data_IF_728856235741
#
_entry.id   IF_728856235741
#
_cell.length_a   1.000
_cell.length_b   1.000
_cell.length_c   1.000
_cell.angle_alpha   90.00
_cell.angle_beta   90.00
_cell.angle_gamma   90.00
#
_symmetry.space_group_name_H-M   'P 1'
#
loop_
_entity.id
_entity.type
_entity.pdbx_description
1 polymer ?
#
# COMPACT_ATOMS: atom_id res chain seq x y z
N UNK A 1 -5.29 -26.88 -15.52
CA UNK A 1 -4.45 -26.43 -16.31
C UNK A 1 -5.19 -25.91 -17.86
N UNK A 2 -5.90 -26.99 -18.25
CA UNK A 2 -6.77 -27.07 -19.72
C UNK A 2 -7.43 -25.74 -19.42
N UNK A 3 -8.34 -25.35 -18.40
CA UNK A 3 -9.23 -24.45 -18.18
C UNK A 3 -8.67 -22.82 -18.84
N UNK A 4 -7.45 -22.86 -18.49
CA UNK A 4 -6.83 -21.45 -18.68
C UNK A 4 -6.42 -21.39 -19.70
N UNK A 5 -6.23 -22.48 -21.00
CA UNK A 5 -6.02 -22.89 -22.45
C UNK A 5 -7.32 -22.44 -22.86
N UNK A 6 -8.64 -22.95 -22.55
CA UNK A 6 -9.86 -22.63 -23.11
C UNK A 6 -10.24 -21.31 -23.29
N UNK A 7 -9.58 -20.81 -21.47
CA UNK A 7 -9.91 -19.29 -21.44
C UNK A 7 -9.22 -18.17 -22.43
N UNK A 8 -8.12 -18.46 -22.56
CA UNK A 8 -7.00 -17.51 -23.61
C UNK A 8 -7.97 -17.87 -24.76
N UNK A 9 -8.41 -19.21 -25.45
CA UNK A 9 -8.46 -19.08 -26.51
C UNK A 9 -9.88 -18.38 -27.44
N UNK A 10 -10.43 -18.80 -25.84
CA UNK A 10 -12.22 -17.87 -25.88
C UNK A 10 -11.88 -16.74 -26.42
N UNK A 11 -11.02 -15.55 -25.30
CA UNK A 11 -10.28 -14.60 -25.09
C UNK A 11 -9.50 -14.01 -26.74
N UNK A 12 -8.85 -14.76 -27.11
CA UNK A 12 -8.14 -14.40 -28.36
C UNK A 12 -9.26 -14.63 -29.69
N UNK A 13 -10.04 -16.06 -30.10
CA UNK A 13 -11.39 -15.53 -30.73
C UNK A 13 -12.05 -14.27 -30.73
N UNK A 14 -12.59 -13.78 -29.80
CA UNK A 14 -13.74 -12.39 -29.52
C UNK A 14 -12.91 -11.54 -29.69
N UNK A 15 -11.36 -10.76 -29.01
CA UNK A 15 -10.50 -9.62 -29.19
C UNK A 15 -10.07 -9.93 -30.55
N UNK A 16 -9.77 -10.64 -31.50
CA UNK A 16 -9.68 -10.85 -33.06
C UNK A 16 -11.03 -10.65 -33.47
N UNK A 17 -12.38 -10.45 -33.42
CA UNK A 17 -13.13 -10.46 -34.26
C UNK A 17 -13.78 -8.37 -34.23
N UNK A 18 -12.78 -7.88 -32.95
CA UNK A 18 -12.85 -6.58 -32.71
C UNK A 18 -11.44 -5.92 -33.33
N UNK A 19 -10.85 -6.92 -34.19
CA UNK A 19 -9.68 -6.65 -34.21
C UNK A 19 -8.58 -5.95 -33.66
N UNK A 20 -8.20 -6.68 -32.43
CA UNK A 20 -7.55 -6.29 -31.19
C UNK A 20 -7.30 -5.22 -30.89
N UNK A 21 -8.92 -4.58 -31.01
CA UNK A 21 -9.28 -2.99 -30.23
C UNK A 21 -8.52 -3.18 -28.54
N UNK A 22 -7.91 -2.42 -28.80
CA UNK A 22 -6.95 -2.15 -26.72
C UNK A 22 -8.42 -2.10 -25.59
N UNK A 23 -9.29 -1.20 -25.94
CA UNK A 23 -10.77 -0.57 -25.39
C UNK A 23 -11.39 -1.71 -25.49
N UNK A 24 -11.87 -2.61 -25.87
CA UNK A 24 -12.69 -3.83 -26.30
C UNK A 24 -11.77 -4.88 -24.98
N UNK A 25 -10.22 -4.61 -25.02
CA UNK A 25 -10.19 -6.47 -24.07
C UNK A 25 -10.87 -6.07 -22.44
N UNK A 26 -10.79 -4.94 -21.79
CA UNK A 26 -11.43 -5.20 -20.71
C UNK A 26 -12.13 -6.38 -20.22
N UNK A 27 -13.33 -5.74 -21.25
CA UNK A 27 -14.93 -6.05 -21.25
C UNK A 27 -15.01 -7.70 -21.50
N UNK A 28 -13.93 -7.98 -22.72
CA UNK A 28 -14.48 -9.01 -23.05
C UNK A 28 -13.51 -10.19 -22.19
N UNK A 29 -12.12 -9.68 -21.67
CA UNK A 29 -11.61 -10.34 -20.57
C UNK A 29 -12.64 -10.65 -19.33
N UNK A 30 -12.92 -9.51 -18.68
CA UNK A 30 -14.38 -9.78 -17.62
C UNK A 30 -14.72 -10.32 -17.88
N UNK A 31 -15.74 -10.77 -19.00
CA UNK A 31 -16.87 -11.24 -19.68
C UNK A 31 -16.25 -13.18 -19.51
N UNK A 32 -15.25 -13.25 -20.27
CA UNK A 32 -14.63 -14.69 -20.41
C UNK A 32 -14.24 -15.23 -18.58
N UNK A 33 -13.43 -14.30 -17.55
CA UNK A 33 -13.22 -14.75 -16.39
C UNK A 33 -14.35 -15.41 -15.79
N UNK A 34 -15.51 -14.48 -16.26
CA UNK A 34 -16.86 -14.50 -15.48
C UNK A 34 -17.62 -16.07 -15.83
N UNK A 35 -17.29 -16.34 -17.04
CA UNK A 35 -18.26 -17.76 -17.80
C UNK A 35 -17.01 -19.09 -17.21
N UNK A 36 -16.02 -18.25 -17.31
CA UNK A 36 -15.10 -19.71 -17.05
C UNK A 36 -14.87 -19.96 -15.83
N UNK A 37 -15.04 -18.69 -14.64
CA UNK A 37 -15.48 -19.46 -13.14
C UNK A 37 -14.26 -20.18 -12.97
N UNK A 38 -12.99 -19.80 -12.80
CA UNK A 38 -12.15 -20.61 -12.86
C UNK A 38 -11.95 -20.62 -11.30
N UNK A 39 -11.95 -19.75 -10.33
CA UNK A 39 -12.11 -19.95 -8.59
C UNK A 39 -12.28 -20.95 -8.40
N UNK A 40 -14.40 -21.55 -8.81
CA UNK A 40 -14.58 -22.63 -8.51
C UNK A 40 -14.18 -24.09 -9.17
N UNK A 41 -13.09 -24.32 -9.56
CA UNK A 41 -12.65 -25.39 -10.62
C UNK A 41 -11.45 -25.38 -10.40
N UNK A 42 -10.66 -24.61 -10.06
CA UNK A 42 -8.78 -24.87 -10.15
C UNK A 42 -8.45 -24.15 -8.82
N UNK A 43 -8.21 -24.64 -7.77
CA UNK A 43 -7.62 -24.25 -6.58
C UNK A 43 -5.80 -23.21 -6.55
N UNK A 44 -5.41 -22.56 -6.07
CA UNK A 44 -4.13 -21.92 -6.02
C UNK A 44 -3.34 -22.99 -5.89
N UNK A 45 -3.28 -23.69 -5.17
CA UNK A 45 -2.27 -25.24 -5.44
C UNK A 45 -2.22 -26.15 -6.11
N UNK A 46 -3.34 -26.10 -6.97
CA UNK A 46 -3.70 -27.15 -8.42
C UNK A 46 -2.54 -26.32 -9.44
N UNK A 47 -2.24 -25.34 -9.51
CA UNK A 47 -1.38 -24.07 -10.29
C UNK A 47 0.02 -24.10 -9.96
N UNK A 48 0.12 -24.36 -8.76
CA UNK A 48 1.81 -24.07 -7.83
C UNK A 48 1.87 -25.97 -8.67
N UNK A 49 1.68 -27.10 -8.22
CA UNK A 49 1.70 -28.69 -8.49
C UNK A 49 2.15 -28.39 -10.23
N UNK A 50 1.03 -28.06 -10.87
CA UNK A 50 1.35 -27.67 -12.52
C UNK A 50 2.74 -27.41 -12.40
N UNK A 51 2.96 -25.88 -11.78
CA UNK A 51 3.92 -25.09 -12.44
C UNK A 51 5.45 -26.03 -12.11
N UNK A 52 5.36 -26.37 -11.00
CA UNK A 52 6.18 -27.18 -10.41
C UNK A 52 7.13 -28.58 -11.46
N UNK A 53 5.68 -29.38 -11.77
CA UNK A 53 5.63 -30.57 -12.77
C UNK A 53 5.77 -30.45 -14.21
N UNK A 54 5.41 -29.70 -14.79
CA UNK A 54 5.77 -28.81 -15.97
C UNK A 54 7.22 -29.19 -16.32
N UNK A 55 7.52 -29.58 -17.40
CA UNK A 55 9.19 -29.63 -17.84
C UNK A 55 9.57 -27.81 -18.72
N UNK A 56 8.26 -27.72 -19.54
CA UNK A 56 8.30 -26.40 -19.83
C UNK A 56 7.31 -25.78 -19.52
N UNK A 57 6.89 -24.67 -19.22
CA UNK A 57 5.97 -23.24 -19.06
C UNK A 57 5.77 -22.89 -20.18
N UNK A 58 4.64 -22.35 -20.09
CA UNK A 58 4.70 -21.05 -21.29
C UNK A 58 4.98 -19.53 -20.58
N UNK A 59 5.57 -19.25 -22.30
CA UNK A 59 6.31 -18.25 -22.06
C UNK A 59 6.38 -16.85 -21.03
N UNK A 60 7.31 -17.09 -19.85
CA UNK A 60 6.71 -15.90 -18.71
C UNK A 60 7.40 -14.59 -18.96
N UNK A 61 6.53 -13.73 -18.32
CA UNK A 61 6.35 -12.26 -18.47
C UNK A 61 7.15 -11.53 -17.48
N UNK A 62 7.09 -12.04 -16.23
CA UNK A 62 7.77 -11.55 -15.04
C UNK A 62 8.73 -12.82 -14.07
N UNK A 63 9.81 -12.60 -15.11
CA UNK A 63 11.10 -13.98 -14.12
C UNK A 63 11.38 -13.30 -13.15
N UNK A 64 11.65 -12.59 -12.68
CA UNK A 64 12.24 -11.96 -11.71
C UNK A 64 11.39 -11.40 -10.61
N UNK A 65 10.00 -11.39 -11.04
CA UNK A 65 9.04 -11.37 -9.88
C UNK A 65 8.88 -10.02 -9.35
N UNK A 66 9.23 -8.96 -10.03
CA UNK A 66 9.25 -7.76 -9.77
C UNK A 66 8.15 -6.94 -9.02
N UNK A 67 6.74 -7.82 -9.46
CA UNK A 67 5.42 -7.15 -9.06
C UNK A 67 4.69 -8.36 -7.61
N UNK A 68 4.97 -9.39 -7.81
CA UNK A 68 3.51 -10.67 -6.92
C UNK A 68 4.88 -11.29 -6.46
N UNK A 69 4.47 -12.34 -6.18
CA UNK A 69 4.92 -13.33 -4.76
C UNK A 69 4.66 -15.02 -5.13
N UNK A 70 5.22 -15.23 -5.93
CA UNK A 70 5.45 -15.11 -7.56
C UNK A 70 4.63 -14.77 -8.91
N UNK A 71 4.41 -14.37 -9.46
CA UNK A 71 3.95 -14.20 -10.80
C UNK A 71 4.17 -15.64 -11.36
N UNK A 72 3.03 -16.03 -12.03
CA UNK A 72 3.10 -17.79 -13.16
C UNK A 72 2.28 -17.63 -14.37
N UNK A 73 2.53 -17.25 -15.42
CA UNK A 73 2.65 -17.40 -16.47
C UNK A 73 2.19 -18.49 -16.93
N UNK A 74 0.14 -18.84 -17.18
CA UNK A 74 -0.35 -20.06 -17.44
C UNK A 74 -1.22 -19.91 -18.50
N UNK A 75 -0.82 -18.92 -19.56
CA UNK A 75 -1.18 -19.19 -20.62
C UNK A 75 -0.49 -17.66 -21.50
N UNK A 76 0.28 -18.11 -22.62
CA UNK A 76 0.49 -17.09 -23.39
C UNK A 76 0.38 -16.56 -25.10
N UNK A 77 -0.65 -15.76 -25.15
CA UNK A 77 -0.88 -15.46 -26.60
C UNK A 77 -0.35 -14.61 -26.94
N UNK A 78 -0.80 -14.08 -28.85
CA UNK A 78 0.46 -13.46 -28.91
C UNK A 78 0.58 -12.07 -28.87
N UNK A 79 -0.38 -11.33 -28.22
CA UNK A 79 -0.90 -9.98 -27.85
C UNK A 79 -0.99 -9.57 -26.43
N UNK A 80 -1.17 -10.72 -25.78
CA UNK A 80 -1.70 -10.80 -24.19
C UNK A 80 -1.52 -12.06 -23.41
N UNK A 81 -1.71 -12.24 -22.18
CA UNK A 81 -1.04 -13.53 -21.46
C UNK A 81 -2.37 -13.56 -20.42
N UNK A 82 -2.07 -14.51 -19.66
CA UNK A 82 -3.01 -15.01 -18.31
C UNK A 82 -1.72 -15.14 -17.09
N UNK A 83 -1.69 -14.23 -16.33
CA UNK A 83 -0.39 -14.75 -15.30
C UNK A 83 -1.91 -14.92 -14.13
N UNK A 84 -1.35 -15.78 -12.84
CA UNK A 84 -1.91 -15.89 -11.65
C UNK A 84 -0.64 -15.25 -10.40
N UNK A 85 -1.27 -14.32 -10.44
CA UNK A 85 -0.44 -13.81 -8.85
C UNK A 85 -0.62 -14.36 -7.53
N UNK A 86 0.44 -14.83 -6.91
CA UNK A 86 0.18 -14.81 -5.59
C UNK A 86 0.98 -13.88 -4.64
N UNK A 87 0.44 -13.44 -3.41
CA UNK A 87 0.26 -12.34 -2.73
C UNK A 87 0.44 -13.17 -1.13
N UNK A 88 1.82 -12.82 -0.51
CA UNK A 88 1.99 -12.89 0.41
C UNK A 88 2.94 -11.46 1.42
N UNK A 89 2.92 -10.29 0.98
CA UNK A 89 3.60 -9.45 1.66
C UNK A 89 2.33 -7.95 1.48
N UNK A 90 1.49 -8.62 0.68
CA UNK A 90 0.12 -8.06 0.88
C UNK A 90 -0.32 -6.70 0.40
N UNK A 91 0.62 -5.69 -0.35
CA UNK A 91 0.36 -4.62 -0.76
C UNK A 91 0.59 -4.27 -2.09
N UNK A 92 0.08 -3.72 -3.09
CA UNK A 92 0.85 -2.88 -4.50
C UNK A 92 0.79 -1.37 -4.06
N UNK A 93 2.00 -1.16 -4.97
CA UNK A 93 1.96 0.52 -4.69
C UNK A 93 0.35 1.40 -5.29
N UNK A 94 0.14 2.14 -5.21
CA UNK A 94 -0.85 3.06 -5.75
C UNK A 94 -0.22 2.94 -7.61
N UNK A 95 -1.12 2.76 -8.26
CA UNK A 95 -0.49 2.81 -9.88
C UNK A 95 -1.75 3.00 -11.08
N UNK A 96 -1.38 3.15 -12.24
CA UNK A 96 -1.73 3.36 -13.44
C UNK A 96 -1.10 1.89 -14.17
N UNK A 97 -2.14 1.79 -15.21
CA UNK A 97 -1.49 0.78 -15.87
C UNK A 97 -0.79 1.16 -17.74
N UNK A 98 0.47 0.50 -17.95
CA UNK A 98 0.42 0.94 -19.02
C UNK A 98 -0.03 -0.68 -19.64
N UNK A 99 -0.72 -0.86 -19.51
CA UNK A 99 -1.43 -1.75 -20.50
C UNK A 99 -3.09 -2.29 -19.52
N UNK A 100 -3.76 -3.37 -20.77
CA UNK A 100 -5.31 -3.37 -20.44
C UNK A 100 -5.09 -4.91 -20.45
N UNK A 101 -7.06 -4.95 -19.59
CA UNK A 101 -7.37 -6.29 -19.03
C UNK A 101 -8.30 -6.39 -18.11
N UNK A 102 -8.94 -7.38 -17.59
CA UNK A 102 -9.15 -7.81 -16.67
C UNK A 102 -8.43 -8.70 -15.46
N UNK A 103 -8.60 -8.33 -14.10
CA UNK A 103 -8.76 -9.16 -13.16
C UNK A 103 -9.66 -10.06 -12.37
N UNK A 104 -9.05 -11.07 -12.11
CA UNK A 104 -10.40 -11.98 -11.16
C UNK A 104 -9.95 -12.47 -9.94
N UNK A 105 -10.36 -12.36 -9.37
CA UNK A 105 -9.87 -12.74 -7.56
C UNK A 105 -10.15 -14.52 -7.01
N UNK A 106 -8.75 -14.90 -7.34
CA UNK A 106 -8.63 -16.17 -7.65
C UNK A 106 -8.99 -17.38 -5.74
N UNK A 107 -8.22 -16.54 -5.29
CA UNK A 107 -8.02 -17.37 -3.62
C UNK A 107 -8.29 -16.10 -2.60
N UNK A 108 -8.90 -16.23 -1.49
CA UNK A 108 -9.22 -15.06 -0.52
C UNK A 108 -9.47 -13.56 -0.65
N UNK A 109 -9.10 -12.47 0.30
CA UNK A 109 -10.30 -11.60 0.27
C UNK A 109 -8.87 -10.28 -0.17
N UNK A 110 -9.53 -9.10 -0.46
CA UNK A 110 -8.75 -8.19 -0.90
C UNK A 110 -9.81 -6.39 -0.48
N UNK A 111 -9.04 -5.82 -0.13
CA UNK A 111 -9.42 -4.38 0.15
C UNK A 111 -8.79 -3.88 -1.27
N UNK A 112 -9.77 -2.93 -2.04
CA UNK A 112 -9.80 -2.67 -3.50
C UNK A 112 -10.06 -0.88 -3.80
N UNK A 113 -8.58 -0.07 -3.39
CA UNK A 113 -9.27 1.75 -3.69
C UNK A 113 -8.87 2.12 -5.13
N UNK A 114 -9.47 2.66 -5.63
CA UNK A 114 -9.44 3.57 -6.64
C UNK A 114 -9.34 5.01 -6.41
N UNK A 115 -8.23 5.59 -7.05
CA UNK A 115 -7.64 6.80 -7.34
C UNK A 115 -8.22 7.80 -8.25
N UNK A 116 -8.43 8.90 -8.17
CA UNK A 116 -7.94 10.17 -9.23
C UNK A 116 -6.92 10.77 -8.82
N UNK A 117 -6.50 11.33 -10.04
CA UNK A 117 -5.73 12.14 -10.06
C UNK A 117 -5.40 13.09 -10.66
N UNK A 118 -5.69 14.36 -10.29
CA UNK A 118 -5.99 15.95 -10.98
C UNK A 118 -4.04 16.16 -11.11
N UNK A 119 -3.95 16.66 -12.23
CA UNK A 119 -2.46 16.89 -12.40
C UNK A 119 -2.30 18.55 -12.39
N UNK A 120 -1.60 18.88 -11.62
CA UNK A 120 -1.38 20.45 -11.02
C UNK A 120 -0.23 20.83 -12.67
N UNK A 121 0.77 19.76 -12.45
CA UNK A 121 1.68 20.58 -13.01
C UNK A 121 2.51 19.18 -13.97
N UNK A 122 3.19 19.22 -15.04
CA UNK A 122 4.03 18.24 -15.45
C UNK A 122 5.40 18.95 -14.86
N UNK A 123 6.37 17.52 -14.35
CA UNK A 123 7.93 18.67 -14.09
C UNK A 123 8.80 18.20 -15.91
N UNK A 124 8.46 16.64 -15.67
CA UNK A 124 9.04 16.06 -17.35
C UNK A 124 8.02 15.03 -17.60
N UNK A 125 7.70 14.43 -18.50
CA UNK A 125 7.50 12.75 -19.02
C UNK A 125 7.59 11.91 -17.86
N UNK A 126 8.65 12.05 -16.76
CA UNK A 126 8.65 11.37 -15.76
C UNK A 126 8.15 11.07 -14.22
N UNK A 127 7.82 12.83 -14.07
CA UNK A 127 7.81 12.88 -12.83
C UNK A 127 6.19 13.76 -13.08
N UNK A 128 5.35 13.70 -12.53
CA UNK A 128 4.31 14.92 -12.47
C UNK A 128 3.89 15.28 -11.04
N UNK A 129 3.07 16.50 -10.80
CA UNK A 129 3.12 17.18 -9.64
C UNK A 129 1.51 17.02 -9.57
N UNK A 130 0.20 16.45 -8.55
CA UNK A 130 -0.89 16.66 -8.78
C UNK A 130 -1.57 16.71 -7.13
N UNK A 131 -3.15 16.64 -7.05
CA UNK A 131 -3.40 15.94 -6.17
C UNK A 131 -4.60 14.53 -6.31
N UNK A 132 -4.06 13.69 -5.76
CA UNK A 132 -4.52 12.31 -5.61
C UNK A 132 -5.75 12.32 -4.52
N UNK A 133 -6.99 11.63 -4.86
CA UNK A 133 -8.35 11.67 -4.37
C UNK A 133 -8.75 10.32 -4.14
N UNK A 134 -9.47 9.26 -2.74
CA UNK A 134 -9.69 8.07 -2.88
C UNK A 134 -11.14 8.41 -3.76
N UNK A 135 -11.52 7.94 -5.18
CA UNK A 135 -12.97 7.79 -5.65
C UNK A 135 -14.00 6.94 -4.94
N UNK A 136 -13.14 5.59 -4.76
CA UNK A 136 -14.39 4.25 -4.36
C UNK A 136 -13.44 3.43 -3.50
N UNK A 137 -13.77 2.63 -2.63
CA UNK A 137 -13.28 1.51 -1.95
C UNK A 137 -13.78 0.39 -2.16
N UNK A 138 -13.80 -0.73 -2.24
CA UNK A 138 -14.28 -2.10 -2.31
C UNK A 138 -13.51 -3.60 -1.57
N UNK A 139 -14.54 -3.80 -1.09
CA UNK A 139 -13.87 -5.27 -0.63
C UNK A 139 -14.30 -6.09 -1.57
N UNK A 140 -13.05 -7.10 -2.14
CA UNK A 140 -13.37 -7.85 -3.11
C UNK A 140 -13.19 -9.17 -2.18
N UNK A 141 -13.89 -10.64 -2.63
CA UNK A 141 -13.37 -11.94 -2.26
C UNK A 141 -13.66 -12.59 -3.90
N UNK A 142 -13.23 -13.60 -3.15
CA UNK A 142 -12.97 -15.16 -4.35
C UNK A 142 -14.09 -15.29 -5.44
N UNK A 143 -13.61 -14.60 -6.88
CA UNK A 143 -14.77 -14.56 -8.07
C UNK A 143 -15.27 -13.77 -8.31
N UNK A 144 -14.84 -12.42 -7.38
CA UNK A 144 -14.92 -11.07 -7.87
C UNK A 144 -13.89 -10.41 -9.03
N UNK A 145 -14.67 -9.88 -9.92
CA UNK A 145 -13.99 -9.38 -11.47
C UNK A 145 -13.89 -8.28 -11.45
N UNK A 146 -12.33 -7.57 -11.77
CA UNK A 146 -12.55 -5.86 -12.43
C UNK A 146 -11.77 -6.10 -13.67
N UNK A 147 -12.13 -5.00 -14.17
CA UNK A 147 -11.56 -4.27 -15.60
C UNK A 147 -10.74 -3.88 -15.58
N UNK A 148 -9.52 -3.63 -15.75
CA UNK A 148 -7.99 -3.36 -16.25
C UNK A 148 -8.77 -2.36 -17.28
N UNK A 149 -8.80 -0.56 -17.11
CA UNK A 149 -8.58 0.62 -18.51
C UNK A 149 -6.93 0.96 -18.57
N UNK A 150 -6.76 0.99 -19.30
CA UNK A 150 -4.91 1.83 -19.43
C UNK A 150 -5.00 3.08 -19.23
N UNK A 151 -3.95 3.48 -18.60
CA UNK A 151 -3.50 4.94 -18.33
C UNK A 151 -4.11 5.16 -16.64
N UNK A 152 -4.73 6.68 -16.95
CA UNK A 152 -5.65 7.30 -15.37
C UNK A 152 -6.82 6.74 -15.48
N UNK A 153 -7.39 6.02 -16.23
CA UNK A 153 -8.67 6.01 -16.16
C UNK A 153 -9.22 4.32 -15.34
N UNK A 154 -7.84 3.63 -14.77
CA UNK A 154 -7.60 2.93 -13.72
C UNK A 154 -6.76 2.78 -12.96
N UNK A 155 -6.54 3.86 -11.69
CA UNK A 155 -5.59 3.80 -10.92
C UNK A 155 -6.43 3.39 -9.28
N UNK A 156 -5.17 2.29 -9.17
CA UNK A 156 -6.02 1.55 -7.98
C UNK A 156 -4.36 1.03 -7.21
N UNK A 157 -5.18 0.45 -6.16
CA UNK A 157 -4.02 -0.20 -5.43
C UNK A 157 -5.07 -1.46 -4.51
N UNK A 158 -4.31 -2.72 -4.49
CA UNK A 158 -4.96 -3.82 -4.10
C UNK A 158 -4.23 -3.62 -2.36
N UNK A 159 -4.84 -4.20 -1.42
CA UNK A 159 -4.48 -4.74 -0.06
C UNK A 159 -5.27 -6.30 0.50
N UNK A 160 -4.02 -7.00 0.66
CA UNK A 160 -4.54 -8.70 0.55
C UNK A 160 -4.84 -8.95 1.90
N UNK A 161 -5.93 -9.38 2.14
CA UNK A 161 -6.06 -9.94 3.46
C UNK A 161 -5.49 -11.02 4.04
N UNK A 162 -5.37 -12.02 3.13
CA UNK A 162 -5.35 -13.46 3.01
C UNK A 162 -3.46 -13.73 3.36
N UNK A 163 -3.43 -15.00 3.47
CA UNK A 163 -1.85 -15.32 3.17
C UNK A 163 -1.91 -16.64 3.16
N UNK A 164 -1.54 -17.12 1.58
CA UNK A 164 -1.81 -16.54 0.99
C UNK A 164 -3.11 -15.83 -0.07
N UNK A 165 -3.12 -14.98 -0.78
CA UNK A 165 -4.31 -14.72 -1.57
C UNK A 165 -3.65 -14.95 -3.45
N UNK A 166 -4.75 -15.00 -4.01
CA UNK A 166 -4.28 -15.20 -5.35
C UNK A 166 -5.28 -14.38 -6.68
N UNK A 167 -4.81 -13.92 -7.38
CA UNK A 167 -5.31 -13.50 -8.63
C UNK A 167 -4.98 -13.81 -10.19
N UNK A 168 -5.89 -14.18 -10.76
CA UNK A 168 -6.09 -14.10 -12.07
C UNK A 168 -5.69 -13.04 -12.87
N UNK A 169 -4.87 -12.72 -13.81
CA UNK A 169 -5.05 -11.41 -14.81
C UNK A 169 -4.61 -11.79 -15.81
N UNK A 170 -5.37 -11.49 -16.59
CA UNK A 170 -5.55 -11.53 -18.10
C UNK A 170 -4.99 -9.71 -18.68
N UNK A 171 -3.81 -9.88 -19.25
CA UNK A 171 -3.19 -8.35 -19.84
C UNK A 171 -2.68 -8.53 -20.95
N UNK A 172 -2.33 -7.13 -22.09
CA UNK A 172 -1.86 -7.49 -22.92
C UNK A 172 -0.54 -6.70 -22.05
N UNK A 173 0.62 -6.80 -22.84
CA UNK A 173 2.16 -6.66 -22.87
C UNK A 173 2.48 -5.18 -21.86
N UNK A 174 2.37 -4.39 -23.09
CA UNK A 174 2.40 -2.82 -22.67
C UNK A 174 1.68 -2.26 -23.75
N UNK A 175 1.17 -1.28 -23.52
CA UNK A 175 0.36 -0.19 -24.72
C UNK A 175 1.29 1.09 -24.85
N UNK A 176 1.69 1.73 -25.99
CA UNK A 176 2.58 2.66 -26.26
C UNK A 176 1.50 3.78 -25.87
N UNK A 177 0.19 3.81 -25.99
CA UNK A 177 -0.99 4.88 -25.50
C UNK A 177 -0.95 4.97 -24.10
N UNK A 178 -0.45 4.40 -23.18
CA UNK A 178 -0.93 4.29 -21.79
C UNK A 178 0.81 4.54 -21.48
N UNK A 179 1.80 4.77 -21.84
CA UNK A 179 3.33 5.00 -21.27
C UNK A 179 2.74 6.41 -20.74
N UNK A 180 3.72 6.43 -19.56
CA UNK A 180 4.42 5.46 -18.56
C UNK A 180 3.68 5.33 -17.83
N UNK A 181 3.79 3.84 -17.07
CA UNK A 181 3.10 3.59 -16.17
C UNK A 181 3.42 4.22 -14.77
N UNK A 182 2.93 4.95 -14.68
CA UNK A 182 3.41 5.77 -13.47
C UNK A 182 2.58 5.35 -11.79
N UNK A 183 3.78 4.94 -10.74
CA UNK A 183 3.26 4.88 -9.71
C UNK A 183 2.56 6.39 -8.77
N UNK A 184 2.31 6.11 -7.68
CA UNK A 184 1.04 7.64 -7.09
C UNK A 184 1.75 7.50 -5.79
N UNK A 185 2.49 8.51 -4.89
CA UNK A 185 2.58 8.76 -3.68
C UNK A 185 2.08 9.81 -3.31
N UNK A 186 1.11 9.80 -2.46
CA UNK A 186 0.05 10.41 -1.65
C UNK A 186 1.10 11.35 -1.33
N UNK A 187 0.29 12.67 -0.88
CA UNK A 187 -0.58 13.10 -1.48
C UNK A 187 -0.32 13.87 -2.61
N UNK A 188 0.35 13.86 -3.51
CA UNK A 188 0.72 14.51 -4.76
C UNK A 188 1.47 14.76 -5.82
N UNK A 189 2.23 13.41 -5.59
CA UNK A 189 3.18 12.83 -6.54
C UNK A 189 2.82 11.22 -7.48
N UNK A 190 3.16 11.88 -8.90
CA UNK A 190 3.36 10.73 -9.56
C UNK A 190 4.62 10.87 -10.34
N UNK A 191 4.96 9.58 -10.09
CA UNK A 191 6.54 9.08 -10.50
C UNK A 191 6.75 7.72 -11.61
N UNK A 192 7.45 7.62 -12.47
CA UNK A 192 7.64 6.57 -13.15
C UNK A 192 8.63 5.63 -12.65
N UNK A 193 8.23 4.70 -11.95
CA UNK A 193 9.29 3.49 -11.42
C UNK A 193 10.19 2.69 -12.38
N UNK A 194 10.09 3.01 -13.57
CA UNK A 194 10.67 2.59 -14.47
C UNK A 194 11.63 3.09 -15.32
N UNK A 195 11.92 4.05 -14.52
CA UNK A 195 12.91 5.58 -15.21
C UNK A 195 14.33 4.79 -14.57
N UNK A 196 15.27 4.03 -14.91
CA UNK A 196 16.38 3.97 -14.41
C UNK A 196 17.90 4.36 -15.47
N UNK A 197 18.75 4.92 -14.64
CA UNK A 197 20.15 5.43 -14.70
C UNK A 197 21.07 4.62 -13.97
N UNK A 198 22.00 3.58 -14.82
CA UNK A 198 22.96 3.29 -14.37
C UNK A 198 24.10 3.96 -13.72
N UNK A 199 24.39 5.07 -14.00
CA UNK A 199 25.24 6.23 -13.25
C UNK A 199 24.62 6.43 -11.52
N UNK A 200 22.88 6.79 -11.76
CA UNK A 200 22.37 6.97 -10.28
C UNK A 200 22.76 5.62 -9.53
N UNK A 201 22.50 4.53 -10.30
CA UNK A 201 22.31 3.37 -9.14
C UNK A 201 23.33 3.07 -8.97
N UNK A 202 24.73 3.33 -9.80
CA UNK A 202 26.05 3.14 -8.88
C UNK A 202 26.39 4.33 -8.13
N UNK A 203 26.23 5.64 -8.23
CA UNK A 203 26.03 6.57 -7.15
C UNK A 203 25.35 6.25 -5.79
N UNK A 204 24.41 5.69 -5.71
CA UNK A 204 23.41 5.47 -5.24
C UNK A 204 24.34 3.98 -4.03
N UNK A 205 24.90 3.64 -4.71
CA UNK A 205 25.35 1.76 -4.37
C UNK A 205 26.44 2.63 -3.43
N UNK A 206 27.36 3.63 -4.13
CA UNK A 206 28.59 4.39 -3.54
C UNK A 206 28.06 5.34 -2.20
N UNK A 207 26.89 6.33 -1.98
CA UNK A 207 26.66 6.63 -1.16
C UNK A 207 26.33 5.89 0.10
N UNK A 208 25.43 4.52 0.03
CA UNK A 208 25.27 3.92 0.69
C UNK A 208 26.45 2.85 1.56
N UNK A 209 27.51 2.62 0.49
CA UNK A 209 28.88 2.29 1.36
C UNK A 209 29.60 3.23 2.32
N UNK A 210 29.24 4.82 1.60
CA UNK A 210 29.91 6.26 2.29
C UNK A 210 29.22 5.86 4.03
N UNK A 211 27.90 5.83 3.50
CA UNK A 211 27.30 5.66 5.18
C UNK A 211 27.19 4.52 5.83
N UNK A 212 27.43 3.38 5.33
CA UNK A 212 27.79 2.18 6.36
C UNK A 212 29.47 2.46 6.68
N UNK A 213 30.16 2.96 6.22
CA UNK A 213 31.34 2.98 6.72
C UNK A 213 31.88 4.60 7.37
N UNK A 214 30.83 5.02 7.57
CA UNK A 214 30.62 6.32 8.77
C UNK A 214 31.54 7.44 8.24
N UNK A 215 31.92 7.66 7.00
CA UNK A 215 32.87 8.58 6.47
C UNK A 215 32.87 10.13 7.14
N UNK A 216 33.44 10.84 7.20
CA UNK A 216 32.91 12.15 8.02
C UNK A 216 32.60 13.12 6.99
N UNK A 217 32.98 12.86 5.50
CA UNK A 217 32.04 13.67 4.64
C UNK A 217 30.70 13.13 3.53
N UNK A 218 30.63 11.72 4.20
CA UNK A 218 29.28 11.33 3.10
C UNK A 218 28.11 12.31 3.04
N UNK A 219 27.88 12.95 3.88
CA UNK A 219 26.54 14.09 4.31
C UNK A 219 27.04 15.26 3.24
N UNK A 220 28.44 15.27 2.90
CA UNK A 220 28.58 16.99 2.53
C UNK A 220 28.88 16.22 1.07
N UNK A 221 29.27 15.41 0.14
CA UNK A 221 28.87 14.78 -0.91
C UNK A 221 27.51 14.29 -1.21
N UNK A 222 27.10 13.60 -0.39
CA UNK A 222 25.63 13.08 -0.99
C UNK A 222 24.59 14.73 -1.21
N UNK A 223 24.87 15.41 -0.21
CA UNK A 223 24.23 16.81 -0.43
C UNK A 223 24.61 17.69 -1.38
N UNK A 224 25.67 17.37 -1.87
CA UNK A 224 26.34 18.27 -3.22
C UNK A 224 25.53 17.39 -4.47
N UNK A 225 25.15 16.43 -4.46
CA UNK A 225 24.69 15.71 -5.41
C UNK A 225 23.38 16.31 -5.59
N UNK A 226 22.43 15.85 -4.54
CA UNK A 226 21.30 16.25 -4.34
C UNK A 226 20.82 17.63 -5.49
N UNK A 227 21.81 18.81 -4.77
CA UNK A 227 21.33 20.11 -5.38
C UNK A 227 21.77 19.94 -7.23
N UNK A 228 22.44 18.92 -7.60
CA UNK A 228 23.10 18.62 -8.83
C UNK A 228 21.81 18.51 -9.74
N UNK A 229 21.28 17.05 -9.07
CA UNK A 229 20.15 16.43 -9.92
C UNK A 229 18.72 17.20 -10.22
N UNK A 230 18.02 16.24 -11.02
CA UNK A 230 16.66 16.77 -11.37
C UNK A 230 15.65 16.24 -10.35
N UNK A 231 14.65 16.69 -10.58
CA UNK A 231 13.66 16.59 -9.70
C UNK A 231 13.07 14.62 -9.52
N UNK A 232 13.23 14.18 -10.40
CA UNK A 232 13.10 12.61 -9.98
C UNK A 232 13.88 11.88 -9.74
N UNK A 233 15.09 11.85 -10.14
CA UNK A 233 16.60 11.19 -9.59
C UNK A 233 16.70 12.14 -8.24
N UNK A 234 16.38 13.48 -7.98
CA UNK A 234 16.17 13.63 -6.55
C UNK A 234 15.38 12.69 -5.68
N UNK A 235 14.67 12.28 -6.32
CA UNK A 235 13.26 11.77 -5.44
C UNK A 235 13.64 10.61 -5.16
N UNK A 236 14.19 9.85 -6.00
CA UNK A 236 15.05 8.28 -6.11
C UNK A 236 16.20 8.48 -5.24
N UNK A 237 16.79 9.35 -4.88
CA UNK A 237 18.06 9.53 -3.99
C UNK A 237 17.51 9.35 -3.05
N UNK A 238 16.33 10.39 -2.43
CA UNK A 238 15.33 10.36 -0.84
C UNK A 238 15.19 9.34 -0.66
N UNK A 239 14.50 8.83 -1.22
CA UNK A 239 13.67 7.28 -0.89
C UNK A 239 14.74 6.21 -0.81
N UNK A 240 16.00 5.82 -1.12
CA UNK A 240 16.71 5.26 -0.86
C UNK A 240 17.62 5.58 0.38
N UNK A 241 17.83 7.44 0.05
CA UNK A 241 18.49 7.45 1.86
C UNK A 241 17.76 7.40 3.16
N UNK A 242 16.56 7.73 2.46
CA UNK A 242 15.24 7.66 3.58
C UNK A 242 15.32 5.68 4.21
N UNK A 243 15.59 4.92 3.28
CA UNK A 243 15.42 3.77 4.03
C UNK A 243 16.91 3.15 4.70
N UNK A 244 17.88 3.56 4.16
CA UNK A 244 18.81 3.82 4.80
C UNK A 244 18.83 4.23 6.67
N UNK A 245 18.70 5.52 6.03
CA UNK A 245 18.81 6.28 7.29
C UNK A 245 17.29 6.00 8.33
N UNK A 246 17.05 4.60 8.08
CA UNK A 246 15.91 4.59 8.80
C UNK A 246 16.08 4.45 10.26
N UNK A 247 15.51 4.48 11.26
CA UNK A 247 15.53 4.63 12.10
C UNK A 247 15.29 2.86 13.19
N UNK A 248 16.32 2.16 13.60
CA UNK A 248 16.11 0.81 14.53
C UNK A 248 15.05 1.04 15.36
N UNK A 249 14.83 -0.37 15.36
CA UNK A 249 13.92 0.05 16.95
C UNK A 249 14.92 0.07 17.86
N UNK A 250 15.96 -0.37 18.11
CA UNK A 250 16.58 0.35 19.18
C UNK A 250 16.92 1.71 19.09
N UNK A 251 17.29 2.55 17.88
CA UNK A 251 16.94 4.25 18.14
C UNK A 251 15.29 4.56 18.48
N UNK A 252 14.72 3.96 18.16
CA UNK A 252 13.33 4.00 18.43
C UNK A 252 13.50 3.52 19.89
N UNK A 253 13.58 2.99 20.71
CA UNK A 253 13.60 2.33 22.12
C UNK A 253 14.10 3.45 22.89
N UNK A 254 15.40 3.96 22.27
CA UNK A 254 16.07 5.01 22.96
C UNK A 254 16.27 6.59 22.60
N UNK A 255 15.02 7.05 21.54
CA UNK A 255 14.99 8.25 21.39
C UNK A 255 15.35 8.77 20.36
N UNK A 256 16.62 8.04 19.81
CA UNK A 256 17.49 8.88 19.15
C UNK A 256 16.95 9.20 17.79
N UNK A 257 16.90 10.59 17.55
CA UNK A 257 16.57 11.16 16.65
C UNK A 257 17.72 11.28 15.25
N UNK A 258 18.60 11.45 15.45
CA UNK A 258 19.82 11.67 14.88
C UNK A 258 19.65 11.29 13.27
N UNK A 259 19.47 10.00 12.97
CA UNK A 259 18.90 9.49 11.32
C UNK A 259 18.03 10.27 11.12
N UNK A 260 17.06 10.75 11.90
CA UNK A 260 15.60 11.28 11.07
C UNK A 260 16.15 12.85 10.83
N UNK A 261 16.77 13.21 11.93
CA UNK A 261 17.58 14.77 11.75
C UNK A 261 18.46 15.04 10.33
N UNK A 262 19.26 13.53 10.56
CA UNK A 262 19.96 13.61 8.98
C UNK A 262 19.14 13.76 7.61
N UNK A 263 17.95 12.72 7.65
CA UNK A 263 17.25 12.43 6.74
C UNK A 263 16.58 13.74 5.87
N UNK A 264 16.19 14.94 7.54
CA UNK A 264 15.62 15.81 7.28
C UNK A 264 16.65 17.19 6.57
N UNK A 265 17.52 17.01 6.75
CA UNK A 265 18.82 18.03 6.10
C UNK A 265 18.90 17.67 4.34
N UNK A 266 18.59 16.71 4.19
CA UNK A 266 18.90 16.31 3.11
C UNK A 266 17.59 16.32 2.11
N UNK A 267 16.42 16.40 2.64
CA UNK A 267 15.04 16.51 2.37
C UNK A 267 14.82 18.23 1.97
N UNK A 268 15.55 18.91 3.09
CA UNK A 268 15.88 20.01 3.15
C UNK A 268 15.94 21.05 1.54
N UNK A 269 17.74 20.43 1.39
CA UNK A 269 18.30 20.62 0.36
C UNK A 269 18.15 20.87 -0.99
N UNK A 270 17.06 19.37 -0.88
CA UNK A 270 16.24 18.83 -2.04
C UNK A 270 15.15 20.04 -2.46
N UNK A 271 14.10 20.35 -1.24
CA UNK A 271 13.37 21.51 -0.97
C UNK A 271 13.62 23.11 -1.76
N UNK A 272 14.77 23.39 -1.09
CA UNK A 272 15.50 24.06 -1.71
C UNK A 272 15.69 24.67 -3.06
N UNK A 273 16.31 23.28 -3.49
CA UNK A 273 16.65 22.87 -4.96
C UNK A 273 15.40 23.19 -5.78
N UNK A 274 14.31 22.57 -5.75
CA UNK A 274 13.20 22.38 -6.78
C UNK A 274 12.15 23.39 -5.77
N UNK A 275 12.56 24.19 -5.11
CA UNK A 275 11.36 25.02 -5.31
C UNK A 275 9.63 24.53 -4.91
N UNK A 276 9.96 23.31 -3.77
CA UNK A 276 8.79 22.66 -3.88
C UNK A 276 8.43 21.57 -2.67
N UNK A 277 7.36 22.09 -2.34
CA UNK A 277 6.87 21.45 -1.01
C UNK A 277 6.24 20.12 -1.13
N UNK A 278 6.51 19.37 -2.13
CA UNK A 278 6.30 18.33 -2.83
C UNK A 278 6.74 16.81 -1.87
N UNK A 279 7.99 16.85 -1.55
CA UNK A 279 8.66 15.67 -1.07
C UNK A 279 7.97 15.45 0.47
N UNK A 280 8.16 16.24 1.10
CA UNK A 280 7.97 16.22 2.87
C UNK A 280 6.42 15.67 2.73
N UNK A 281 5.59 15.84 2.28
CA UNK A 281 4.54 15.17 2.14
C UNK A 281 3.99 13.68 1.70
N UNK A 282 5.10 13.72 1.16
CA UNK A 282 4.89 12.57 0.44
C UNK A 282 5.73 11.36 1.41
N UNK A 283 6.85 12.05 1.86
CA UNK A 283 7.92 11.08 2.86
C UNK A 283 7.12 10.36 4.11
N UNK A 284 6.32 11.22 4.78
CA UNK A 284 5.47 11.63 5.83
C UNK A 284 4.22 10.64 5.81
N UNK A 285 3.85 10.55 4.69
CA UNK A 285 2.76 9.99 4.26
C UNK A 285 3.62 8.36 4.14
N UNK A 286 4.94 8.04 3.34
CA UNK A 286 5.34 6.63 3.67
C UNK A 286 5.58 6.60 4.74
N UNK A 287 5.83 7.25 5.34
CA UNK A 287 6.51 6.86 7.25
C UNK A 287 5.23 6.31 7.78
N UNK A 288 3.98 6.78 7.58
CA UNK A 288 2.88 6.21 8.12
C UNK A 288 2.72 5.04 7.75
N UNK A 289 2.50 5.03 6.66
CA UNK A 289 2.18 3.79 5.57
C UNK A 289 3.45 2.28 6.24
N UNK A 290 4.62 2.76 6.34
CA UNK A 290 6.13 1.68 6.68
C UNK A 290 5.60 1.57 8.10
N UNK A 291 5.24 2.40 9.12
CA UNK A 291 4.41 2.24 10.31
C UNK A 291 3.52 1.27 10.57
N UNK A 292 2.50 1.12 9.68
CA UNK A 292 1.44 0.01 9.78
C UNK A 292 1.93 -1.17 9.48
N UNK A 293 2.34 -1.08 7.96
CA UNK A 293 2.76 -2.17 7.52
C UNK A 293 4.07 -3.34 8.38
N UNK A 294 4.54 -2.49 9.49
CA UNK A 294 5.85 -3.19 9.99
C UNK A 294 5.10 -3.96 11.29
N UNK A 295 4.08 -3.62 11.54
CA UNK A 295 2.60 -3.70 12.84
C UNK A 295 2.65 -4.94 12.14
N UNK A 296 2.06 -5.01 10.93
CA UNK A 296 0.91 -6.12 10.20
C UNK A 296 2.27 -7.25 10.31
N UNK A 297 3.58 -7.15 10.10
CA UNK A 297 4.54 -8.45 10.41
C UNK A 297 4.22 -9.20 11.24
N UNK A 298 4.14 -8.53 12.60
CA UNK A 298 4.08 -9.25 13.55
C UNK A 298 2.66 -9.71 14.30
N UNK A 299 1.60 -9.84 13.20
CA UNK A 299 0.23 -9.54 13.63
C UNK A 299 -0.45 -11.14 12.61
N UNK A 300 -0.61 -12.22 13.03
CA UNK A 300 -1.39 -13.46 12.48
C UNK A 300 -2.96 -13.43 12.62
N UNK A 301 -3.41 -12.15 13.39
CA UNK A 301 -4.79 -12.59 13.36
C UNK A 301 -5.46 -11.82 12.48
N UNK A 302 -6.18 -12.82 11.83
CA UNK A 302 -6.87 -12.09 10.60
C UNK A 302 -8.04 -10.70 10.59
N UNK A 303 -8.76 -10.82 11.53
CA UNK A 303 -9.09 -9.69 12.19
C UNK A 303 -8.56 -8.56 12.24
N UNK A 304 -7.52 -8.24 12.65
CA UNK A 304 -6.49 -7.45 13.24
C UNK A 304 -5.71 -7.20 12.07
N UNK A 305 -5.58 -8.29 11.18
CA UNK A 305 -4.85 -7.55 10.19
C UNK A 305 -6.10 -7.02 8.87
N UNK A 306 -6.95 -6.98 8.17
CA UNK A 306 -8.21 -6.63 8.23
C UNK A 306 -7.98 -5.37 8.47
N UNK A 307 -7.43 -4.64 9.94
CA UNK A 307 -8.28 -3.92 10.75
C UNK A 307 -7.07 -2.80 10.60
N UNK A 308 -5.30 -3.17 10.55
CA UNK A 308 -4.47 -3.12 9.77
C UNK A 308 -4.98 -2.62 8.39
N UNK A 309 -5.18 -3.57 7.91
CA UNK A 309 -5.90 -3.08 6.21
C UNK A 309 -6.21 -1.77 5.99
N UNK A 310 -7.63 -1.52 6.38
CA UNK A 310 -8.79 0.00 6.70
C UNK A 310 -7.58 0.63 6.62
N UNK A 311 -6.81 0.99 8.20
CA UNK A 311 -5.80 1.63 8.46
C UNK A 311 -4.88 2.36 7.40
N UNK A 312 -4.60 1.28 6.65
CA UNK A 312 -3.85 1.79 5.71
C UNK A 312 -4.15 2.51 4.59
N UNK A 313 -5.46 1.85 3.76
CA UNK A 313 -5.98 2.10 2.20
C UNK A 313 -6.97 3.09 2.43
N UNK A 314 -7.63 3.26 3.42
CA UNK A 314 -9.33 4.05 3.63
C UNK A 314 -8.70 4.65 4.19
N UNK A 315 -9.41 6.04 3.88
CA UNK A 315 -9.10 7.35 3.92
C UNK A 315 -10.75 7.83 4.54
N UNK A 316 -10.88 8.62 5.89
CA UNK A 316 -12.46 8.75 6.42
C UNK A 316 -13.01 7.53 7.63
N UNK A 317 -13.70 8.11 8.45
CA UNK A 317 -14.56 6.81 9.89
C UNK A 317 -15.45 6.21 9.27
N UNK A 318 -16.31 6.61 7.86
CA UNK A 318 -17.91 6.80 7.78
C UNK A 318 -16.99 5.60 6.52
N UNK A 319 -16.61 5.63 5.74
CA UNK A 319 -15.43 4.66 5.14
C UNK A 319 -15.56 3.27 5.83
N UNK A 320 -14.55 3.50 6.54
CA UNK A 320 -13.99 2.41 7.47
C UNK A 320 -15.44 1.58 8.05
N UNK A 321 -16.39 2.23 8.96
CA UNK A 321 -17.35 1.45 9.20
C UNK A 321 -17.96 0.65 8.42
N UNK A 322 -18.35 1.73 7.19
CA UNK A 322 -18.99 1.25 5.98
C UNK A 322 -18.34 -0.39 5.93
N UNK A 323 -16.99 -0.37 5.84
CA UNK A 323 -16.42 -1.97 5.26
C UNK A 323 -16.78 -2.51 6.51
N UNK A 324 -16.33 -2.19 7.71
CA UNK A 324 -16.47 -3.74 9.27
C UNK A 324 -17.95 -3.78 9.14
N UNK A 325 -19.10 -3.21 8.70
CA UNK A 325 -20.14 -3.87 8.74
C UNK A 325 -20.62 -4.45 7.36
N UNK A 326 -20.19 -4.52 6.06
CA UNK A 326 -19.63 -5.21 5.32
C UNK A 326 -18.95 -6.50 5.62
N UNK A 327 -18.27 -6.21 5.99
CA UNK A 327 -17.57 -7.90 6.44
C UNK A 327 -18.21 -8.68 7.93
N UNK A 328 -18.69 -7.69 8.86
CA UNK A 328 -19.24 -7.94 9.81
C UNK A 328 -20.43 -7.39 10.27
N UNK A 329 -21.90 -7.87 9.55
CA UNK A 329 -23.00 -7.29 9.41
C UNK A 329 -23.60 -7.07 10.94
N UNK A 330 -23.43 -7.84 11.91
CA UNK A 330 -24.25 -7.85 13.25
C UNK A 330 -23.55 -7.03 14.20
N UNK A 331 -21.98 -6.60 13.61
CA UNK A 331 -21.18 -6.00 14.72
C UNK A 331 -21.69 -4.41 14.62
N UNK A 332 -21.21 -3.42 15.77
CA UNK A 332 -21.23 -2.42 15.55
C UNK A 332 -19.76 -1.73 15.74
N UNK A 333 -19.30 -0.95 14.52
CA UNK A 333 -18.27 -0.87 14.03
C UNK A 333 -17.34 -0.29 14.99
N UNK A 334 -17.38 1.02 15.99
CA UNK A 334 -17.02 1.01 17.07
C UNK A 334 -16.62 0.04 17.96
N UNK A 335 -17.53 -0.71 18.89
CA UNK A 335 -17.17 -2.03 19.50
C UNK A 335 -16.18 -2.73 18.81
N UNK A 336 -15.68 -3.26 17.48
CA UNK A 336 -15.04 -4.06 16.62
C UNK A 336 -13.22 -3.14 16.70
N UNK A 337 -13.57 -1.97 16.48
CA UNK A 337 -12.82 -1.01 16.57
C UNK A 337 -11.57 -1.02 17.62
N UNK A 338 -12.21 -1.02 19.14
CA UNK A 338 -12.05 -1.05 20.49
C UNK A 338 -11.51 -1.98 20.55
N UNK A 339 -12.13 -3.16 20.38
CA UNK A 339 -11.54 -4.81 20.67
C UNK A 339 -10.42 -4.81 20.01
N UNK A 340 -10.97 -4.71 18.82
CA UNK A 340 -8.98 -4.93 17.82
C UNK A 340 -7.86 -3.88 18.52
N UNK A 341 -8.25 -2.76 18.97
CA UNK A 341 -7.69 -1.63 19.92
C UNK A 341 -6.94 -2.44 20.74
N UNK A 342 -7.72 -2.84 21.68
CA UNK A 342 -7.71 -3.47 22.64
C UNK A 342 -6.62 -4.42 22.63
N UNK A 343 -6.88 -5.83 22.02
CA UNK A 343 -5.96 -6.84 21.73
C UNK A 343 -4.91 -6.53 20.85
N UNK A 344 -5.19 -5.35 20.25
CA UNK A 344 -3.51 -5.04 19.60
C UNK A 344 -2.39 -4.46 20.87
N UNK A 345 -2.90 -3.41 21.39
CA UNK A 345 -2.00 -3.23 22.75
C UNK A 345 -2.31 -4.31 23.66
N UNK A 346 -2.50 -5.34 23.87
CA UNK A 346 -2.25 -6.30 25.04
C UNK A 346 -1.05 -6.91 24.08
N UNK A 347 -1.34 -7.13 23.20
CA UNK A 347 -0.39 -7.89 22.29
C UNK A 347 1.05 -7.68 22.19
N UNK A 348 1.72 -8.56 22.87
CA UNK A 348 3.59 -7.83 23.26
C UNK A 348 4.02 -8.37 21.79
N UNK A 349 5.52 -7.66 21.23
CA UNK A 349 6.04 -8.01 20.67
C UNK A 349 7.22 -8.69 20.73
N UNK A 350 7.98 -10.01 20.25
CA UNK A 350 8.82 -10.99 20.84
C UNK A 350 10.08 -10.25 21.11
N UNK A 351 11.01 -10.31 22.11
CA UNK A 351 11.68 -9.32 22.61
C UNK A 351 12.21 -8.15 22.70
N UNK A 352 10.42 -7.78 23.10
CA UNK A 352 10.50 -6.06 23.71
C UNK A 352 9.35 -5.97 24.35
N UNK A 353 9.53 -5.96 25.84
CA UNK A 353 8.54 -5.59 26.79
C UNK A 353 7.54 -4.36 26.93
N UNK A 354 8.06 -3.70 25.87
CA UNK A 354 7.40 -1.97 26.02
C UNK A 354 6.85 -2.09 24.83
N UNK A 355 7.10 -2.71 23.81
CA UNK A 355 6.53 -2.03 22.62
C UNK A 355 5.29 -3.41 22.14
N UNK A 356 3.90 -2.60 22.31
CA UNK A 356 2.92 -3.64 21.98
C UNK A 356 2.51 -3.58 20.28
N UNK A 357 1.83 -5.13 19.87
CA UNK A 357 1.39 -4.50 18.26
C UNK A 357 0.67 -3.33 17.77
N UNK A 358 -0.19 -2.74 18.61
CA UNK A 358 -0.77 -1.65 18.22
C UNK A 358 0.52 -0.10 17.85
N UNK A 359 1.83 -0.40 18.44
CA UNK A 359 2.88 0.81 18.82
C UNK A 359 2.25 2.05 19.74
N UNK A 360 1.58 2.03 20.39
CA UNK A 360 1.44 3.15 21.26
C UNK A 360 1.94 2.51 22.81
N UNK A 361 3.05 2.81 23.13
CA UNK A 361 4.27 2.38 24.76
C UNK A 361 2.93 2.72 25.39
N UNK A 362 2.82 1.86 26.27
CA UNK A 362 1.35 2.45 28.17
C UNK A 362 0.18 2.52 27.72
N UNK A 363 -0.19 2.14 26.10
CA UNK A 363 -1.92 2.31 26.14
C UNK A 363 -2.82 1.42 27.04
N UNK A 364 -3.34 1.79 28.03
CA UNK A 364 -4.19 1.82 28.83
C UNK A 364 -6.04 1.88 28.59
N UNK A 365 -6.88 1.27 29.79
CA UNK A 365 -7.93 1.51 30.02
C UNK A 365 -8.87 2.54 29.54
N UNK A 366 -7.77 3.80 30.24
CA UNK A 366 -8.31 4.83 30.07
C UNK A 366 -8.14 5.37 28.96
N UNK A 367 -6.50 5.26 27.75
CA UNK A 367 -6.97 5.45 26.70
C UNK A 367 -8.21 4.90 25.69
N UNK A 368 -8.61 3.62 25.91
CA UNK A 368 -9.38 3.18 25.24
C UNK A 368 -10.54 3.75 25.66
N UNK A 369 -11.13 4.44 26.68
CA UNK A 369 -12.40 5.05 27.47
C UNK A 369 -12.00 6.64 26.54
N UNK A 370 -10.84 7.16 26.18
CA UNK A 370 -10.90 8.17 25.83
C UNK A 370 -11.00 7.97 24.40
N UNK A 371 -10.48 6.77 23.63
CA UNK A 371 -10.28 6.52 22.10
C UNK A 371 -12.10 6.29 21.54
N UNK A 372 -12.76 5.95 22.65
CA UNK A 372 -14.10 5.57 22.53
C UNK A 372 -14.83 7.05 22.32
N UNK A 373 -14.82 7.68 23.25
CA UNK A 373 -15.29 8.91 23.08
C UNK A 373 -15.15 9.88 22.01
N UNK A 374 -13.70 9.79 21.66
CA UNK A 374 -13.54 10.57 20.31
C UNK A 374 -14.09 9.74 18.97
N UNK A 375 -14.52 8.60 19.29
CA UNK A 375 -15.10 7.57 17.70
C UNK A 375 -16.41 8.06 18.15
N UNK A 376 -17.04 8.43 19.13
CA UNK A 376 -18.52 9.00 19.31
C UNK A 376 -18.74 10.03 18.93
N UNK A 377 -17.56 10.91 18.64
CA UNK A 377 -17.72 12.58 18.49
C UNK A 377 -17.62 13.19 19.18
N UNK A 378 -17.10 13.10 20.57
CA UNK A 378 -17.09 14.24 21.58
C UNK A 378 -15.87 15.14 21.59
N UNK A 379 -15.71 16.32 21.93
CA UNK A 379 -14.84 17.12 21.95
C UNK A 379 -14.16 16.63 23.82
N UNK A 380 -13.16 16.84 23.44
CA UNK A 380 -11.78 17.24 25.16
C UNK A 380 -13.35 17.56 25.88
N UNK A 381 -13.74 19.09 25.96
CA UNK A 381 -14.43 18.79 27.26
C UNK A 381 -15.52 18.38 27.36
N UNK A 382 -16.23 17.27 26.59
CA UNK A 382 -17.38 16.68 26.60
C UNK A 382 -16.83 15.48 27.49
N UNK A 383 -15.58 14.88 26.84
CA UNK A 383 -14.97 13.47 27.51
C UNK A 383 -14.38 13.60 28.87
N UNK A 384 -14.14 15.11 29.47
CA UNK A 384 -13.47 14.94 30.56
C UNK A 384 -14.87 15.15 31.50
N UNK A 385 -16.11 15.62 30.80
CA UNK A 385 -17.49 15.90 31.51
C UNK A 385 -18.05 14.53 32.16
N UNK A 386 -17.75 13.64 30.73
CA UNK A 386 -18.50 12.14 30.87
C UNK A 386 -17.61 11.65 31.57
N UNK A 387 -16.52 11.77 31.84
CA UNK A 387 -15.41 10.76 32.75
C UNK A 387 -15.49 11.13 34.53
N UNK A 388 -15.68 11.96 34.42
CA UNK A 388 -16.07 12.89 35.64
C UNK A 388 -17.77 12.14 36.32
N UNK A 389 -18.15 12.01 35.49
CA UNK A 389 -19.47 11.24 35.64
C UNK A 389 -19.54 9.71 36.34
N UNK A 390 -18.31 9.85 35.30
CA UNK A 390 -18.60 7.65 35.55
C UNK A 390 -17.76 6.98 36.05
N UNK A 391 -16.34 8.34 36.40
CA UNK A 391 -15.83 7.68 37.40
C UNK A 391 -15.18 8.83 38.78
N UNK A 392 -16.26 9.48 39.00
CA UNK A 392 -15.81 10.89 39.43
C UNK A 392 -14.83 11.71 39.55
N UNK A 393 -14.32 12.81 40.58
CA UNK A 393 -13.25 13.30 40.46
C UNK A 393 -12.06 13.03 40.02
N UNK A 394 -11.31 13.19 38.52
CA UNK A 394 -10.55 12.98 38.53
C UNK A 394 -8.99 13.27 39.25
N UNK A 395 -8.24 12.47 39.58
CA UNK A 395 -6.81 13.10 40.29
C UNK A 395 -6.22 14.31 39.27
N UNK A 396 -6.16 13.48 38.30
CA UNK A 396 -5.88 14.99 37.17
C UNK A 396 -6.75 14.81 35.86
N UNK A 397 -7.32 16.27 35.51
CA UNK A 397 -7.61 16.53 34.03
C UNK A 397 -7.07 16.60 33.13
N UNK A 398 -6.02 16.80 33.39
CA UNK A 398 -4.06 17.12 32.37
C UNK A 398 -3.92 16.23 32.36
N UNK A 399 -4.29 14.71 32.83
CA UNK A 399 -3.94 13.21 32.03
C UNK A 399 -4.77 12.76 31.09
N UNK A 400 -5.82 13.69 30.87
CA UNK A 400 -7.06 12.61 30.09
C UNK A 400 -7.00 13.82 28.59
N UNK A 401 -6.50 14.94 28.70
CA UNK A 401 -6.14 16.05 27.90
C UNK A 401 -4.71 15.34 27.12
N UNK A 402 -3.80 15.13 27.87
CA UNK A 402 -2.29 14.26 27.74
C UNK A 402 -2.81 12.77 26.39
N UNK A 403 -3.74 12.36 26.88
CA UNK A 403 -3.97 11.12 26.51
C UNK A 403 -4.64 11.40 25.08
N UNK A 404 -5.98 12.33 24.86
CA UNK A 404 -6.46 12.64 23.95
C UNK A 404 -5.69 13.16 22.82
N UNK A 405 -4.80 13.87 23.35
CA UNK A 405 -3.57 14.19 22.35
C UNK A 405 -2.47 13.30 21.94
N UNK A 406 -2.16 12.28 22.60
CA UNK A 406 -1.43 11.17 22.32
C UNK A 406 -2.61 10.33 20.89
N UNK A 407 -3.85 9.94 21.23
CA UNK A 407 -4.57 9.42 20.22
C UNK A 407 -4.99 10.02 19.13
N UNK A 408 -4.82 11.41 19.32
CA UNK A 408 -5.14 11.86 17.28
C UNK A 408 -3.66 12.12 17.08
N UNK A 409 -2.52 11.76 17.71
CA UNK A 409 -1.07 12.12 17.00
C UNK A 409 -0.52 11.06 17.17
N UNK A 410 -1.57 9.87 16.83
CA UNK A 410 -1.22 8.73 16.89
C UNK A 410 -1.35 8.10 14.93
N UNK A 411 -0.12 7.88 14.53
CA UNK A 411 -0.61 7.33 13.14
C UNK A 411 -1.27 6.62 12.84
N UNK A 412 -1.60 5.20 13.67
CA UNK A 412 -2.35 4.26 13.20
C UNK A 412 -3.97 4.91 13.17
N UNK A 413 -4.36 5.76 14.14
CA UNK A 413 -5.85 6.30 13.98
C UNK A 413 -6.12 7.13 13.34
N UNK A 414 -5.35 8.14 12.97
CA UNK A 414 -6.01 9.06 11.93
C UNK A 414 -6.88 8.86 10.89
N UNK A 415 -7.09 7.51 9.93
CA UNK A 415 -7.43 7.25 9.22
C UNK A 415 -9.37 7.59 10.07
N UNK A 416 -9.62 7.03 11.43
CA UNK A 416 -10.91 7.50 11.86
C UNK A 416 -10.86 8.50 12.52
N UNK A 417 -10.26 9.03 12.43
CA UNK A 417 -10.05 10.79 13.38
C UNK A 417 -10.68 12.09 11.95
N UNK A 418 -10.19 11.52 10.78
CA UNK A 418 -10.44 12.43 9.65
C UNK A 418 -11.72 12.17 9.28
#
# INVERSE_FOLDING_TARGET
MEVFKQLGREIEDRWRLVNYNEAELPSIAADALSRADVPSKVTIWEVAEWALGEYELPRQRDVHANFADPPVTVFSGLRFHIDVYFWFEATTAIHQHGFCGAFQVMNGSSIHSWYDFEKARSINKFAEVGSMSLKKCELLGAGDIQEIAGGRDYIHSLFHLDRPSATIVVRTDRSPLHLPQYSYHKPNLAIDPFFELETVTKKLQIAAALIRADHEEADNMISRWIETFDFKTTYQILTNLRQMLRSTVVDEMFGLTARQARFNEFLLIAENRHGSDVFRPVFEHQNKIDAIVRRRQVVTDAAHRFFLALMLNVDGRDQIFSLIKQRFSDADPIEKVLDWTYDLANTRIAGDEKTNALGIPGFDDIDLYVFEQILNGRSGDEITTAFRAEHGEPTAAHALAEKEQRIRDSVIFQPLLS
#
